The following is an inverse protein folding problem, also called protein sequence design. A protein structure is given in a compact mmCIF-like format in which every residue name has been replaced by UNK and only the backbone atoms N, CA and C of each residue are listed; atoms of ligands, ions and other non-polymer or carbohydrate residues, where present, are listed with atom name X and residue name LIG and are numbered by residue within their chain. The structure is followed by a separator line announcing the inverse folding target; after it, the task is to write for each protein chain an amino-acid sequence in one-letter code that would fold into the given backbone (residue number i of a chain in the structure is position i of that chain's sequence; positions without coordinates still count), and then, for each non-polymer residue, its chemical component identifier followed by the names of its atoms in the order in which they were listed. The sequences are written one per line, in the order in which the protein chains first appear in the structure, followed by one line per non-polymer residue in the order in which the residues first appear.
data_IF_737631773405
#
_entry.id   IF_737631773405
#
_cell.length_a   1.000
_cell.length_b   1.000
_cell.length_c   1.000
_cell.angle_alpha   90.00
_cell.angle_beta   90.00
_cell.angle_gamma   90.00
#
_symmetry.space_group_name_H-M   'P 1'
#
loop_
_entity.id
_entity.type
_entity.pdbx_description
1 polymer ?
#
# COMPACT_ATOMS: atom_id res chain seq x y z
N UNK A 1 40.11 2.21 -8.65
CA UNK A 1 38.92 2.07 -7.83
C UNK A 1 38.96 1.05 -7.07
N UNK A 2 38.99 0.95 -5.97
CA UNK A 2 39.65 -0.03 -4.62
C UNK A 2 38.48 -1.09 -4.50
N UNK A 3 38.85 -2.40 -3.90
CA UNK A 3 38.40 -2.99 -3.96
C UNK A 3 37.03 -3.00 -3.07
N UNK A 4 37.57 -2.07 -1.77
CA UNK A 4 35.84 -1.37 -0.86
C UNK A 4 35.19 -0.76 -1.79
N UNK A 5 35.36 -0.05 -2.49
CA UNK A 5 34.30 1.07 -3.79
C UNK A 5 33.56 0.25 -4.64
N UNK A 6 34.17 -1.17 -5.07
CA UNK A 6 33.47 -2.12 -5.69
C UNK A 6 32.63 -2.95 -4.80
N UNK A 7 33.22 -2.90 -3.38
CA UNK A 7 31.67 -3.80 -2.34
C UNK A 7 30.75 -2.94 -1.76
N UNK A 8 31.29 -1.38 -2.04
CA UNK A 8 30.13 -0.25 -1.83
C UNK A 8 29.29 -0.14 -2.69
N UNK A 9 29.34 -0.38 -4.14
CA UNK A 9 28.87 -0.99 -5.65
C UNK A 9 27.86 -1.85 -5.61
N UNK A 10 28.19 -3.14 -5.11
CA UNK A 10 27.36 -4.35 -5.38
C UNK A 10 26.25 -4.74 -4.15
N UNK A 11 26.53 -3.97 -3.02
CA UNK A 11 25.31 -4.42 -2.08
C UNK A 11 24.85 -2.93 -1.95
N UNK A 12 23.90 -2.39 -2.95
CA UNK A 12 22.57 -1.56 -2.82
C UNK A 12 21.38 -2.51 -2.80
N UNK A 13 21.45 -3.23 -1.67
CA UNK A 13 20.33 -4.00 -1.69
C UNK A 13 19.17 -2.92 -1.41
N UNK A 14 18.50 -3.12 -2.24
CA UNK A 14 16.44 -2.20 -1.83
C UNK A 14 15.80 -3.05 -1.13
N UNK A 15 16.17 -4.38 -0.77
CA UNK A 15 15.58 -5.06 0.29
C UNK A 15 15.42 -4.27 1.84
N UNK A 16 16.67 -3.28 2.06
CA UNK A 16 16.56 -2.38 3.83
C UNK A 16 16.16 -1.58 3.67
N UNK A 17 15.29 -0.75 2.31
CA UNK A 17 14.97 0.50 1.93
C UNK A 17 13.78 0.31 2.92
N UNK A 18 13.14 2.01 3.37
CA UNK A 18 11.49 2.30 4.30
C UNK A 18 10.50 1.75 3.49
N UNK A 19 11.05 2.24 2.18
CA UNK A 19 9.80 2.33 0.69
C UNK A 19 9.83 0.91 0.52
N UNK A 20 10.65 -0.19 0.66
CA UNK A 20 10.28 -1.85 0.47
C UNK A 20 9.68 -2.28 1.15
N UNK A 21 9.37 -1.68 2.47
CA UNK A 21 8.75 -2.34 3.94
C UNK A 21 7.11 -1.46 3.53
N UNK A 22 7.20 -0.29 3.28
CA UNK A 22 5.81 0.46 2.85
C UNK A 22 5.34 -0.33 1.61
N UNK A 23 5.78 -0.90 0.71
CA UNK A 23 5.27 -1.51 -0.51
C UNK A 23 4.95 -2.29 -0.32
N UNK A 24 5.78 -3.51 1.08
CA UNK A 24 4.75 -4.78 1.20
C UNK A 24 3.89 -4.38 2.14
N UNK A 25 3.71 -3.53 2.94
CA UNK A 25 2.58 -2.99 4.08
C UNK A 25 1.36 -2.78 2.83
N UNK A 26 1.28 -2.15 2.31
CA UNK A 26 0.21 -1.79 1.02
C UNK A 26 -0.30 -2.82 0.45
N UNK A 27 0.84 -3.54 -0.22
CA UNK A 27 0.52 -4.78 -0.62
C UNK A 27 -0.30 -5.87 0.18
N UNK A 28 0.09 -5.88 1.49
CA UNK A 28 -0.50 -6.55 2.66
C UNK A 28 -2.09 -6.19 3.18
N UNK A 29 -2.38 -4.95 3.26
CA UNK A 29 -3.37 -3.97 3.23
C UNK A 29 -4.54 -4.39 2.07
N UNK A 30 -3.83 -4.46 0.37
CA UNK A 30 -4.83 -4.65 -0.22
C UNK A 30 -5.05 -6.22 -0.37
N UNK A 31 -4.68 -7.34 -0.19
CA UNK A 31 -4.66 -8.16 -0.14
C UNK A 31 -5.71 -8.91 1.06
N UNK A 32 -5.99 -8.03 2.35
CA UNK A 32 -7.10 -7.80 3.30
C UNK A 32 -8.00 -7.19 3.04
N UNK A 33 -8.07 -6.74 2.52
CA UNK A 33 -9.07 -5.66 1.82
C UNK A 33 -9.94 -6.92 0.81
N UNK A 34 -9.44 -7.23 -0.21
CA UNK A 34 -9.87 -7.99 -1.41
C UNK A 34 -10.40 -9.69 -0.27
N UNK A 35 -9.28 -10.23 0.50
CA UNK A 35 -9.88 -11.32 1.85
C UNK A 35 -11.58 -10.75 2.49
N UNK A 36 -11.73 -9.72 2.84
CA UNK A 36 -12.78 -9.16 3.30
C UNK A 36 -13.97 -9.18 2.29
N UNK A 37 -13.75 -8.74 0.83
CA UNK A 37 -14.44 -8.56 -0.43
C UNK A 37 -15.36 -10.02 -0.44
N UNK A 38 -13.84 -11.21 -0.71
CA UNK A 38 -14.37 -12.62 -0.69
C UNK A 38 -15.01 -13.28 0.59
N UNK A 39 -14.80 -12.74 1.32
CA UNK A 39 -15.36 -13.51 2.22
C UNK A 39 -16.89 -13.02 3.14
N UNK A 40 -17.31 -11.71 2.50
CA UNK A 40 -18.52 -11.34 2.52
C UNK A 40 -19.98 -11.68 1.96
N UNK A 41 -19.23 -12.96 0.70
CA UNK A 41 -20.24 -13.46 -0.07
C UNK A 41 -21.49 -14.33 0.94
N UNK A 42 -21.04 -14.83 2.04
CA UNK A 42 -22.29 -15.75 2.72
C UNK A 42 -22.46 -15.40 4.31
N UNK A 43 -22.30 -13.80 4.83
CA UNK A 43 -23.53 -13.60 6.20
C UNK A 43 -22.67 -12.55 6.63
N UNK A 44 -22.72 -11.44 6.16
CA UNK A 44 -22.53 -10.01 6.50
C UNK A 44 -23.79 -9.14 6.75
N UNK A 45 -23.98 -8.47 8.02
CA UNK A 45 -25.26 -7.84 8.33
C UNK A 45 -24.40 -6.42 7.35
N UNK A 46 -25.64 -5.66 6.91
CA UNK A 46 -25.55 -4.30 6.10
C UNK A 46 -24.72 -3.26 6.98
N UNK A 47 -23.12 -2.98 6.19
CA UNK A 47 -22.20 -1.78 6.68
C UNK A 47 -20.93 -2.58 7.37
N UNK A 48 -20.87 -4.09 7.78
CA UNK A 48 -19.88 -4.42 8.52
C UNK A 48 -18.86 -5.01 7.86
N UNK A 49 -19.10 -4.81 6.30
CA UNK A 49 -17.74 -5.18 4.84
C UNK A 49 -16.88 -3.57 5.46
N UNK A 50 -17.94 -2.67 5.07
CA UNK A 50 -17.35 -1.32 4.74
C UNK A 50 -16.86 -1.17 6.46
N UNK A 51 -16.96 -1.20 7.61
CA UNK A 51 -16.56 -0.55 8.52
C UNK A 51 -15.41 -1.22 8.83
N UNK A 52 -15.25 -2.72 8.31
CA UNK A 52 -13.83 -3.65 8.55
C UNK A 52 -12.75 -3.01 7.70
N UNK A 53 -13.01 -2.71 6.17
CA UNK A 53 -11.82 -2.06 5.14
C UNK A 53 -12.00 -0.93 5.93
N UNK A 54 -12.46 -0.21 6.15
CA UNK A 54 -12.13 1.15 7.01
C UNK A 54 -11.33 0.99 7.91
N UNK A 55 -11.77 0.10 9.39
CA UNK A 55 -10.18 0.03 9.99
C UNK A 55 -9.16 -0.58 9.39
N UNK A 56 -8.93 -1.30 8.54
CA UNK A 56 -7.76 -1.69 8.27
C UNK A 56 -7.04 -0.64 7.43
N UNK A 57 -7.73 0.28 6.51
CA UNK A 57 -7.45 1.64 6.47
C UNK A 57 -6.89 2.56 6.94
N UNK A 58 -7.87 2.46 8.29
CA UNK A 58 -7.14 3.36 9.47
C UNK A 58 -5.87 2.52 10.02
N UNK A 59 -5.89 1.33 10.53
CA UNK A 59 -4.56 1.04 10.97
C UNK A 59 -3.40 1.13 9.74
N UNK A 60 -3.37 0.95 8.72
CA UNK A 60 -2.31 1.25 7.73
C UNK A 60 -1.98 2.53 8.04
N UNK A 61 -2.92 3.92 7.99
CA UNK A 61 -2.34 4.76 7.93
C UNK A 61 -2.19 5.24 8.92
N UNK A 62 -2.37 4.50 10.39
CA UNK A 62 -1.78 4.96 11.87
C UNK A 62 -0.53 4.58 11.76
N UNK A 63 0.07 3.31 11.36
CA UNK A 63 1.30 1.98 10.95
C UNK A 63 2.42 3.25 10.04
N UNK A 64 1.66 3.53 8.83
CA UNK A 64 2.30 4.56 7.92
C UNK A 64 3.00 5.81 8.86
N UNK A 65 1.98 6.40 9.29
CA UNK A 65 2.43 7.65 10.05
C UNK A 65 3.35 7.24 10.85
N UNK A 66 2.99 6.29 11.78
CA UNK A 66 4.29 6.28 12.27
C UNK A 66 5.83 5.91 12.21
N UNK A 67 5.71 4.80 10.89
CA UNK A 67 6.98 4.55 10.26
C UNK A 67 7.52 5.94 9.28
N UNK A 68 7.09 6.62 8.97
CA UNK A 68 7.28 8.04 8.65
C UNK A 68 7.78 9.15 9.58
N UNK A 69 6.63 9.26 10.94
CA UNK A 69 7.12 9.99 12.00
C UNK A 69 8.76 10.33 12.36
N UNK A 70 9.31 8.91 12.44
CA UNK A 70 10.97 8.85 12.63
C UNK A 70 11.53 8.82 11.85
N UNK A 71 12.09 9.52 10.72
CA UNK A 71 13.62 9.59 9.95
C UNK A 71 14.48 9.17 10.32
N UNK A 72 14.55 7.71 10.69
CA UNK A 72 15.50 7.26 10.95
C UNK A 72 16.75 6.41 9.41
N UNK A 73 15.75 7.50 8.65
CA UNK A 73 16.68 7.09 7.08
C UNK A 73 17.21 8.49 6.25
N UNK A 74 17.02 9.79 6.98
CA UNK A 74 17.13 10.94 5.95
C UNK A 74 18.56 11.12 5.72
N UNK A 75 19.44 9.86 5.96
CA UNK A 75 21.09 10.22 5.88
C UNK A 75 21.28 8.99 4.42
N UNK A 76 20.66 8.27 3.84
CA UNK A 76 21.29 7.70 2.65
C UNK A 76 20.29 7.37 1.36
N UNK A 77 21.20 7.92 0.53
CA UNK A 77 20.67 8.39 -0.81
C UNK A 77 20.73 7.03 -1.75
N UNK A 78 21.18 6.06 -1.26
CA UNK A 78 21.23 4.67 -1.98
C UNK A 78 19.40 4.11 -2.31
N UNK A 79 18.22 4.70 -1.12
CA UNK A 79 17.46 4.39 -1.58
C UNK A 79 15.98 4.98 -2.66
N UNK A 80 16.98 5.97 -2.86
CA UNK A 80 16.46 7.09 -3.96
C UNK A 80 16.18 6.48 -5.08
N UNK A 81 17.16 5.36 -5.66
CA UNK A 81 17.01 4.87 -6.84
C UNK A 81 16.30 3.34 -6.70
N UNK A 82 15.29 3.15 -5.80
CA UNK A 82 14.65 1.82 -5.70
C UNK A 82 13.45 2.23 -6.31
N UNK A 83 13.04 1.13 -7.43
CA UNK A 83 11.37 1.07 -7.72
C UNK A 83 10.47 1.22 -7.21
N UNK A 84 10.91 0.77 -5.85
CA UNK A 84 9.70 0.89 -4.43
C UNK A 84 9.79 2.30 -4.17
N UNK A 85 10.23 3.43 -4.67
CA UNK A 85 9.81 4.51 -4.20
C UNK A 85 9.01 5.10 -5.09
N UNK A 86 8.64 5.08 -5.72
CA UNK A 86 7.85 5.40 -7.20
C UNK A 86 6.40 4.09 -6.80
N UNK A 87 7.02 3.01 -6.34
CA UNK A 87 5.61 2.13 -6.28
C UNK A 87 4.58 2.44 -5.14
N UNK A 88 5.59 2.72 -3.73
CA UNK A 88 5.21 3.71 -2.93
C UNK A 88 4.10 4.86 -2.88
N UNK A 89 4.61 5.78 -3.83
CA UNK A 89 4.41 7.13 -4.26
C UNK A 89 3.02 6.82 -4.71
N UNK A 90 2.91 5.85 -5.82
CA UNK A 90 1.71 6.03 -6.85
C UNK A 90 0.70 4.63 -5.86
N UNK A 91 0.95 3.89 -5.12
CA UNK A 91 0.13 3.06 -4.15
C UNK A 91 -0.49 4.02 -3.48
N UNK A 92 0.05 4.95 -2.17
CA UNK A 92 -0.43 6.38 -1.80
C UNK A 92 -1.72 6.63 -2.13
N UNK A 93 -1.34 7.35 -3.86
CA UNK A 93 -2.81 7.87 -4.44
C UNK A 93 -3.80 7.30 -4.21
N UNK A 94 -4.24 5.67 -4.31
CA UNK A 94 -5.11 4.94 -3.90
C UNK A 94 -5.35 5.34 -3.37
N UNK A 95 -5.00 4.72 -1.91
CA UNK A 95 -5.21 4.87 -0.39
C UNK A 95 -5.73 6.09 -0.20
N UNK A 96 -4.67 7.50 -0.34
CA UNK A 96 -5.67 9.25 -0.13
C UNK A 96 -7.22 8.88 -0.95
N UNK A 97 -7.59 8.43 -1.65
CA UNK A 97 -8.89 8.29 -2.40
C UNK A 97 -9.73 7.56 -1.31
N UNK A 98 -9.00 6.81 -1.20
CA UNK A 98 -10.35 5.62 -0.28
C UNK A 98 -10.41 6.18 0.99
N UNK A 99 -9.16 7.20 1.75
CA UNK A 99 -10.01 7.59 2.88
C UNK A 99 -10.44 8.87 2.77
N UNK A 100 -10.37 9.58 1.40
CA UNK A 100 -11.41 10.81 0.92
C UNK A 100 -12.98 10.15 0.96
N UNK A 101 -12.83 8.90 0.35
CA UNK A 101 -14.46 8.25 0.76
C UNK A 101 -14.86 7.88 1.75
N UNK A 102 -14.12 7.47 2.54
CA UNK A 102 -14.79 7.59 4.08
C UNK A 102 -15.35 8.14 4.92
N UNK A 103 -14.43 8.99 5.16
CA UNK A 103 -14.10 10.60 5.13
C UNK A 103 -15.46 11.33 4.88
N UNK A 104 -16.00 11.31 3.58
CA UNK A 104 -17.34 12.04 2.90
C UNK A 104 -18.50 11.47 3.48
N UNK A 105 -18.74 12.94 3.83
CA UNK A 105 -20.53 12.54 4.52
C UNK A 105 -21.83 12.27 3.54
N UNK A 106 -21.24 12.89 1.97
CA UNK A 106 -21.66 12.54 0.77
C UNK A 106 -22.32 11.36 0.42
N UNK A 107 -21.62 10.12 1.08
CA UNK A 107 -22.16 8.95 0.55
C UNK A 107 -22.67 7.96 1.55
N UNK A 108 -23.93 7.31 1.26
CA UNK A 108 -24.02 6.29 2.43
C UNK A 108 -22.86 4.77 2.13
N UNK A 109 -23.08 3.68 3.00
CA UNK A 109 -22.67 2.91 3.25
C UNK A 109 -21.76 2.41 2.15
N UNK A 110 -22.95 2.03 1.12
CA UNK A 110 -22.78 0.74 0.23
C UNK A 110 -22.65 1.88 -0.97
N UNK A 111 -23.18 2.92 -1.25
CA UNK A 111 -21.89 3.90 -2.34
C UNK A 111 -20.53 3.97 -2.07
N UNK A 112 -19.77 4.03 -0.63
CA UNK A 112 -18.66 4.42 -0.31
C UNK A 112 -17.89 3.03 -0.56
N UNK A 113 -18.28 1.63 -0.29
CA UNK A 113 -18.18 0.41 -0.18
C UNK A 113 -17.74 0.24 -1.66
N UNK A 114 -19.02 1.00 -2.87
CA UNK A 114 -18.66 0.18 -4.16
C UNK A 114 -17.67 1.74 -4.53
N UNK A 115 -17.35 2.45 -4.37
CA UNK A 115 -16.35 3.55 -4.46
C UNK A 115 -14.96 2.93 -4.27
N UNK A 116 -14.49 2.25 -3.08
CA UNK A 116 -13.48 1.44 -3.04
C UNK A 116 -12.93 0.78 -3.43
N UNK A 117 -14.23 -0.27 -3.98
CA UNK A 117 -13.67 -1.64 -5.08
C UNK A 117 -13.38 -0.56 -6.03
N UNK A 118 -13.90 0.10 -6.62
CA UNK A 118 -13.53 0.80 -7.95
C UNK A 118 -12.19 1.31 -7.86
N UNK A 119 -11.68 1.43 -6.92
CA UNK A 119 -10.53 2.37 -6.97
C UNK A 119 -9.61 0.84 -6.63
N UNK A 120 -9.94 -0.43 -6.01
CA UNK A 120 -9.10 -1.21 -5.79
C UNK A 120 -9.10 -2.05 -7.14
N UNK A 121 -9.97 -1.86 -7.84
CA UNK A 121 -9.48 -2.58 -9.24
C UNK A 121 -8.83 -1.55 -10.39
N UNK A 122 -9.37 -0.57 -10.04
CA UNK A 122 -7.79 0.20 -10.69
C UNK A 122 -6.46 0.17 -10.46
N UNK A 123 -6.38 0.16 -8.99
CA UNK A 123 -5.03 -0.45 -8.21
C UNK A 123 -4.74 -1.36 -9.01
N UNK A 124 -5.34 -2.59 -8.99
CA UNK A 124 -4.43 -3.90 -9.60
C UNK A 124 -4.12 -3.49 -10.83
N UNK A 125 -5.23 -2.54 -11.78
CA UNK A 125 -4.69 -2.34 -13.39
C UNK A 125 -3.54 -1.67 -13.27
N UNK A 126 -3.40 -1.02 -12.97
CA UNK A 126 -2.18 0.18 -12.90
C UNK A 126 -0.67 -0.60 -12.16
N UNK A 127 -1.01 -1.49 -11.19
CA UNK A 127 -0.29 -2.30 -10.50
C UNK A 127 0.54 -3.45 -11.08
N UNK A 128 -0.72 -4.14 -12.12
CA UNK A 128 -0.65 -5.18 -12.60
C UNK A 128 1.23 -5.26 -12.94
N UNK A 129 1.69 -4.62 -13.83
CA UNK A 129 3.52 -4.63 -14.24
C UNK A 129 3.96 -4.64 -12.63
N UNK A 130 3.71 -4.44 -11.71
CA UNK A 130 4.80 -4.45 -10.89
C UNK A 130 5.13 -5.69 -9.98
N UNK A 131 3.14 -6.27 -10.25
CA UNK A 131 3.74 -7.49 -9.56
C UNK A 131 3.91 -8.72 -10.23
N UNK A 132 4.21 -8.58 -11.46
CA UNK A 132 4.50 -9.87 -12.07
C UNK A 132 6.19 -9.55 -12.18
N UNK A 133 6.64 -8.54 -11.79
CA UNK A 133 8.51 -7.95 -12.05
C UNK A 133 8.75 -8.88 -10.36
N UNK A 134 7.57 -9.46 -9.55
CA UNK A 134 8.04 -9.84 -8.41
C UNK A 134 7.52 -11.63 -7.97
N UNK A 135 6.52 -12.38 -9.28
CA UNK A 135 5.97 -13.57 -9.50
C UNK A 135 5.18 -13.63 -8.66
N UNK A 136 4.21 -12.74 -8.28
CA UNK A 136 3.48 -12.78 -7.89
C UNK A 136 2.01 -13.00 -8.09
N UNK A 137 2.30 -13.50 -9.05
CA UNK A 137 0.71 -14.37 -10.04
C UNK A 137 1.77 -15.69 -11.08
#
# INVERSE_FOLDING_TARGET
MNVIEQYCYKHNSCNNCKYNVMEQMEQSLMFEMNDINRSTHYHWEEGEEYEEIKKSLEYYMNVVECYLEDDVSGHYNYCNNCKSKERVEKFREYFDKMIKIINSQRYYYGEKLQRIYFLQDDYHEDCTGFFAERGIF
#
